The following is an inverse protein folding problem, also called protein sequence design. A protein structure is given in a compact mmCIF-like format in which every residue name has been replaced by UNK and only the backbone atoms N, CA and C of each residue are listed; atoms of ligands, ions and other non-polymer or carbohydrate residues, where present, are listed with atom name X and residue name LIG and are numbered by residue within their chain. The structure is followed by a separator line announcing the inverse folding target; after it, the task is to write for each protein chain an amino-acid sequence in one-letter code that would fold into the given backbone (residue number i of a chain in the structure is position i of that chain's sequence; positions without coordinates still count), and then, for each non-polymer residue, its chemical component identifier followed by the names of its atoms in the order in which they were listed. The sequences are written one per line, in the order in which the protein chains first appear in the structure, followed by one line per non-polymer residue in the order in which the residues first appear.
data_IF_298796820330
#
_entry.id   IF_298796820330
#
_cell.length_a   1.000
_cell.length_b   1.000
_cell.length_c   1.000
_cell.angle_alpha   90.00
_cell.angle_beta   90.00
_cell.angle_gamma   90.00
#
_symmetry.space_group_name_H-M   'P 1'
#
loop_
_entity.id
_entity.type
_entity.pdbx_description
1 polymer ?
#
# COMPACT_ATOMS: atom_id res chain seq x y z
N UNK A 1 25.79 -1.35 -0.29
CA UNK A 1 24.45 -1.40 -1.24
C UNK A 1 25.58 -0.02 -2.07
N UNK A 2 26.51 -0.18 -2.81
CA UNK A 2 26.83 0.61 -4.18
C UNK A 2 25.94 0.75 -5.02
N UNK A 3 25.86 2.05 -4.91
CA UNK A 3 24.98 2.47 -6.18
C UNK A 3 25.10 2.65 -7.62
N UNK A 4 26.40 2.15 -7.71
CA UNK A 4 26.61 2.46 -9.21
C UNK A 4 27.82 1.49 -9.39
N UNK A 5 27.60 0.05 -9.21
CA UNK A 5 29.47 -0.75 -9.16
C UNK A 5 29.94 -0.75 -10.04
N UNK A 6 29.53 -0.33 -11.28
CA UNK A 6 30.01 -0.21 -12.64
C UNK A 6 30.90 1.19 -12.60
N UNK A 7 30.62 2.16 -11.70
CA UNK A 7 31.39 3.74 -12.07
C UNK A 7 32.63 3.67 -11.40
N UNK A 8 32.68 2.73 -10.06
CA UNK A 8 33.89 2.77 -9.05
C UNK A 8 35.08 1.75 -9.21
N UNK A 9 36.09 2.32 -9.86
CA UNK A 9 37.06 1.93 -10.01
C UNK A 9 38.23 3.38 -10.26
N UNK A 10 37.81 4.28 -10.69
CA UNK A 10 38.68 5.57 -10.99
C UNK A 10 39.35 6.75 -9.82
N UNK A 11 38.56 6.03 -8.15
CA UNK A 11 39.38 6.87 -7.51
C UNK A 11 39.49 5.71 -5.94
N UNK A 12 39.47 4.70 -6.67
CA UNK A 12 39.94 3.76 -5.55
C UNK A 12 41.61 3.75 -4.45
N UNK A 13 41.11 3.72 -2.40
CA UNK A 13 42.23 4.03 -2.18
C UNK A 13 42.71 5.69 -2.34
N UNK A 14 42.66 6.35 -2.98
CA UNK A 14 42.49 8.03 -2.99
C UNK A 14 42.65 8.42 -1.28
N UNK A 15 41.45 8.06 -0.61
CA UNK A 15 41.58 8.85 0.72
C UNK A 15 42.57 7.72 1.67
N UNK A 16 43.57 6.85 1.32
CA UNK A 16 44.22 5.73 2.10
C UNK A 16 45.78 6.23 1.61
N UNK A 17 45.99 7.85 1.42
CA UNK A 17 46.95 8.32 1.40
C UNK A 17 46.90 9.80 2.05
N UNK A 18 48.51 10.61 2.09
CA UNK A 18 48.69 11.83 3.07
C UNK A 18 47.75 12.69 3.03
N UNK A 19 47.12 13.88 3.24
CA UNK A 19 46.02 14.91 2.69
C UNK A 19 47.02 15.75 2.02
N UNK A 20 46.21 15.88 1.09
CA UNK A 20 46.64 16.94 -0.37
C UNK A 20 46.28 18.45 -0.45
N UNK A 21 47.45 19.28 -0.99
CA UNK A 21 46.61 20.52 -0.72
C UNK A 21 45.96 20.82 -1.94
N UNK A 22 45.26 20.38 -3.00
CA UNK A 22 44.52 20.40 -3.79
C UNK A 22 43.35 20.49 -3.26
N UNK A 23 42.43 21.00 -3.62
CA UNK A 23 40.88 21.67 -3.09
C UNK A 23 40.13 20.56 -2.88
N UNK A 24 39.63 19.33 -2.15
CA UNK A 24 38.75 18.58 -2.18
C UNK A 24 37.32 18.33 -3.07
N UNK A 25 37.45 17.47 -3.87
CA UNK A 25 36.22 17.61 -4.79
C UNK A 25 34.77 17.64 -4.34
N UNK A 26 33.92 18.78 -4.43
CA UNK A 26 32.87 19.53 -4.61
C UNK A 26 32.05 18.76 -5.08
N UNK A 27 31.00 17.84 -4.46
CA UNK A 27 29.66 17.96 -5.64
C UNK A 27 28.37 18.11 -5.42
N UNK A 28 28.21 18.73 -6.63
CA UNK A 28 26.75 19.48 -6.25
C UNK A 28 25.57 18.44 -6.82
N UNK A 29 24.48 18.32 -5.48
CA UNK A 29 23.51 17.09 -5.78
C UNK A 29 22.32 17.78 -7.31
N UNK A 30 22.06 16.65 -8.33
CA UNK A 30 20.82 17.29 -8.65
C UNK A 30 19.97 17.56 -8.45
N UNK A 31 19.02 18.92 -8.90
CA UNK A 31 17.75 18.83 -8.44
C UNK A 31 16.78 17.76 -10.09
N UNK A 32 15.94 18.12 -8.85
CA UNK A 32 14.51 17.46 -9.58
C UNK A 32 13.07 18.12 -9.89
N UNK A 33 12.77 18.23 -10.63
CA UNK A 33 11.23 18.67 -11.01
C UNK A 33 10.08 17.87 -9.68
N UNK A 34 9.14 18.41 -9.55
CA UNK A 34 8.53 17.82 -7.91
C UNK A 34 6.88 17.92 -8.11
N UNK A 35 5.89 17.38 -7.96
CA UNK A 35 4.57 17.70 -7.86
C UNK A 35 4.26 16.69 -6.69
N UNK A 36 3.12 17.29 -6.00
CA UNK A 36 2.62 16.33 -5.13
C UNK A 36 1.28 16.46 -5.32
N UNK A 37 0.81 14.86 -5.71
CA UNK A 37 -0.56 14.40 -6.15
C UNK A 37 -1.49 14.35 -5.25
N UNK A 38 -0.83 14.13 -4.21
CA UNK A 38 -2.04 13.73 -2.76
C UNK A 38 -3.04 14.41 -2.41
N UNK A 39 -3.56 15.51 -2.93
CA UNK A 39 -4.97 16.01 -2.62
C UNK A 39 -5.79 15.36 -2.65
N UNK A 40 -5.98 14.69 -3.11
CA UNK A 40 -7.12 12.95 -3.14
C UNK A 40 -6.92 12.64 -1.67
N UNK A 41 -5.99 12.29 -0.91
CA UNK A 41 -5.87 11.87 0.43
C UNK A 41 -6.54 12.58 1.23
N UNK A 42 -6.24 14.03 1.09
CA UNK A 42 -6.86 14.90 1.87
C UNK A 42 -7.62 15.05 2.31
N UNK A 43 -8.50 15.45 3.34
CA UNK A 43 -9.28 15.48 4.26
C UNK A 43 -9.76 17.12 4.58
N UNK A 44 -10.38 17.57 3.42
CA UNK A 44 -10.37 19.22 3.00
C UNK A 44 -12.12 19.80 4.65
N UNK A 45 -12.69 18.54 4.72
CA UNK A 45 -13.91 18.88 5.99
C UNK A 45 -13.87 17.32 6.18
N UNK A 46 -14.25 16.76 7.57
CA UNK A 46 -14.66 16.33 8.30
C UNK A 46 -15.94 15.35 8.82
N UNK A 47 -16.45 14.68 8.44
CA UNK A 47 -17.92 14.29 8.48
C UNK A 47 -18.13 13.16 8.98
N UNK A 48 -18.31 12.85 10.11
CA UNK A 48 -18.24 11.22 10.36
C UNK A 48 -19.53 10.83 10.57
N UNK A 49 -20.86 11.46 9.96
CA UNK A 49 -22.34 11.04 10.44
C UNK A 49 -22.49 9.92 9.27
N UNK A 50 -21.55 9.71 8.27
CA UNK A 50 -22.19 9.04 7.07
C UNK A 50 -22.02 7.54 7.49
N UNK A 51 -22.33 6.95 6.05
CA UNK A 51 -22.31 5.03 6.24
C UNK A 51 -21.41 5.07 5.10
N UNK A 52 -21.02 3.64 5.40
CA UNK A 52 -19.75 3.54 4.31
C UNK A 52 -20.49 2.57 3.62
N UNK A 53 -21.37 2.66 2.95
CA UNK A 53 -22.35 1.97 2.36
C UNK A 53 -22.38 2.91 1.18
N UNK A 54 -22.16 4.02 0.61
CA UNK A 54 -21.91 4.94 0.03
C UNK A 54 -20.51 4.57 -0.91
N UNK A 55 -19.27 4.74 0.13
CA UNK A 55 -18.04 3.91 -0.48
C UNK A 55 -17.57 2.68 -1.37
N UNK A 56 -18.72 1.67 -1.08
CA UNK A 56 -18.77 0.78 -1.80
C UNK A 56 -19.51 0.59 -3.50
N UNK A 57 -20.22 1.74 -3.60
CA UNK A 57 -21.25 2.25 -4.36
C UNK A 57 -20.43 2.93 -5.42
N UNK A 58 -19.90 3.72 -5.00
CA UNK A 58 -18.50 4.33 -5.70
C UNK A 58 -17.57 3.64 -5.69
N UNK A 59 -17.20 2.84 -5.96
CA UNK A 59 -15.97 2.18 -5.64
C UNK A 59 -16.69 0.84 -6.91
N UNK A 60 -17.88 0.50 -6.75
CA UNK A 60 -18.34 -0.60 -7.75
C UNK A 60 -18.98 0.50 -9.38
N UNK A 61 -19.44 1.50 -9.03
CA UNK A 61 -19.48 2.28 -10.55
C UNK A 61 -18.70 2.63 -10.73
N UNK A 62 -17.31 3.46 -9.95
CA UNK A 62 -16.34 4.05 -10.97
C UNK A 62 -15.55 2.69 -11.51
N UNK A 63 -14.93 1.61 -11.20
CA UNK A 63 -14.13 0.10 -12.01
C UNK A 63 -15.47 -0.17 -12.35
N UNK A 64 -16.19 -0.33 -12.71
CA UNK A 64 -17.60 -0.97 -14.00
C UNK A 64 -17.05 -1.26 -14.63
N UNK A 65 -16.92 0.02 -15.74
CA UNK A 65 -16.31 0.08 -17.11
C UNK A 65 -15.32 -0.71 -16.99
N UNK A 66 -14.14 -0.35 -16.65
CA UNK A 66 -12.77 -0.93 -16.65
C UNK A 66 -13.11 -2.32 -16.38
N UNK A 67 -13.70 -2.94 -15.60
CA UNK A 67 -13.86 -4.40 -15.49
C UNK A 67 -14.37 -4.97 -17.01
N UNK A 68 -15.94 -4.03 -17.13
CA UNK A 68 -16.43 -4.74 -18.37
C UNK A 68 -15.56 -4.86 -19.58
N UNK A 69 -14.80 -4.06 -19.57
CA UNK A 69 -14.09 -3.79 -20.90
C UNK A 69 -12.76 -4.81 -21.07
N UNK A 70 -12.48 -5.26 -19.83
CA UNK A 70 -11.60 -6.36 -19.37
C UNK A 70 -12.04 -7.34 -19.46
N UNK A 71 -13.43 -7.91 -19.78
CA UNK A 71 -14.23 -9.03 -19.50
C UNK A 71 -14.37 -9.14 -20.75
N UNK A 72 -14.81 -8.19 -21.31
CA UNK A 72 -15.19 -8.23 -22.91
C UNK A 72 -14.16 -8.46 -24.12
N UNK A 73 -12.44 -8.06 -23.43
CA UNK A 73 -11.23 -7.96 -24.14
C UNK A 73 -10.39 -9.79 -23.98
N UNK A 74 -11.18 -10.70 -22.97
CA UNK A 74 -10.81 -11.58 -22.18
C UNK A 74 -12.03 -12.57 -22.98
N UNK A 75 -13.20 -12.55 -23.33
CA UNK A 75 -14.16 -13.54 -23.16
C UNK A 75 -15.12 -13.32 -24.43
N UNK A 76 -14.52 -12.02 -25.33
CA UNK A 76 -15.67 -11.49 -26.40
C UNK A 76 -16.38 -10.23 -26.22
N UNK A 77 -16.46 -9.59 -27.42
CA UNK A 77 -17.08 -8.41 -27.13
C UNK A 77 -19.09 -8.60 -26.64
N UNK A 78 -19.40 -9.97 -27.64
CA UNK A 78 -20.32 -10.47 -27.11
C UNK A 78 -20.54 -11.05 -26.22
N UNK A 79 -19.64 -10.81 -25.36
CA UNK A 79 -19.95 -11.88 -23.73
C UNK A 79 -21.29 -11.91 -23.25
N UNK A 80 -22.15 -12.22 -22.52
CA UNK A 80 -23.77 -11.95 -21.90
C UNK A 80 -23.17 -11.59 -20.46
N UNK A 81 -23.37 -10.32 -20.21
CA UNK A 81 -23.09 -9.64 -18.95
C UNK A 81 -24.61 -9.54 -18.30
N UNK A 82 -24.54 -10.05 -17.06
CA UNK A 82 -25.84 -9.87 -16.55
C UNK A 82 -25.88 -9.30 -15.23
N UNK A 83 -26.94 -8.98 -14.83
CA UNK A 83 -27.12 -8.39 -12.94
C UNK A 83 -27.40 -9.45 -12.45
N UNK A 84 -26.83 -9.65 -11.03
CA UNK A 84 -27.84 -11.08 -10.43
C UNK A 84 -29.02 -11.09 -10.11
N UNK A 85 -30.03 -9.93 -10.26
CA UNK A 85 -31.32 -10.57 -10.17
C UNK A 85 -31.84 -10.96 -11.65
N UNK A 86 -30.90 -10.99 -12.91
CA UNK A 86 -31.16 -11.52 -13.86
C UNK A 86 -30.62 -12.73 -14.58
N UNK A 87 -30.53 -13.55 -13.67
CA UNK A 87 -29.53 -14.75 -13.72
C UNK A 87 -30.79 -15.48 -13.61
N UNK A 88 -30.45 -16.95 -14.99
CA UNK A 88 -31.07 -18.01 -15.31
C UNK A 88 -30.84 -19.03 -15.00
N UNK A 89 -31.74 -20.11 -14.54
CA UNK A 89 -30.34 -21.32 -14.45
C UNK A 89 -30.08 -21.78 -15.37
N UNK A 90 -28.94 -22.82 -15.31
CA UNK A 90 -27.84 -23.38 -16.62
C UNK A 90 -27.27 -22.33 -17.83
N UNK A 91 -27.35 -20.92 -17.79
CA UNK A 91 -27.51 -20.26 -18.41
C UNK A 91 -25.78 -19.53 -18.13
N UNK A 92 -25.23 -19.67 -19.46
CA UNK A 92 -23.30 -19.17 -19.10
C UNK A 92 -23.52 -17.54 -19.05
N UNK A 93 -22.99 -16.61 -18.16
CA UNK A 93 -23.12 -15.38 -17.78
C UNK A 93 -21.86 -14.66 -17.33
N UNK A 94 -21.33 -13.70 -17.46
CA UNK A 94 -20.38 -12.91 -17.11
C UNK A 94 -21.34 -11.78 -15.68
N UNK A 95 -20.82 -12.51 -14.82
CA UNK A 95 -21.49 -11.57 -13.16
C UNK A 95 -20.69 -10.28 -12.83
N UNK A 96 -20.75 -9.40 -12.72
CA UNK A 96 -19.54 -8.01 -11.66
C UNK A 96 -20.34 -7.67 -10.72
N UNK A 97 -19.02 -7.88 -9.39
CA UNK A 97 -19.66 -7.35 -8.22
C UNK A 97 -18.37 -7.15 -7.60
N UNK A 98 -18.08 -6.83 -6.34
CA UNK A 98 -17.76 -7.01 -4.68
C UNK A 98 -17.46 -8.28 -4.28
N UNK A 99 -16.41 -8.84 -4.17
CA UNK A 99 -16.15 -9.84 -3.45
C UNK A 99 -16.35 -9.53 -1.77
N UNK A 100 -17.45 -10.31 -1.09
CA UNK A 100 -17.04 -10.03 0.12
C UNK A 100 -16.59 -11.35 0.52
N UNK A 101 -15.67 -12.09 1.07
CA UNK A 101 -14.86 -12.89 1.74
C UNK A 101 -15.89 -13.23 3.57
N UNK A 102 -16.74 -13.90 3.80
CA UNK A 102 -17.17 -14.16 5.06
C UNK A 102 -16.02 -15.15 5.87
N UNK A 103 -15.84 -14.87 6.94
CA UNK A 103 -14.70 -15.38 7.51
C UNK A 103 -14.80 -15.59 9.22
N UNK A 104 -15.00 -17.10 9.34
CA UNK A 104 -15.14 -17.62 11.07
C UNK A 104 -14.50 -16.83 11.47
N UNK A 105 -12.97 -16.94 11.59
CA UNK A 105 -12.62 -15.86 13.01
C UNK A 105 -12.32 -14.77 12.64
N UNK A 106 -13.18 -14.25 11.98
CA UNK A 106 -12.76 -12.48 12.05
C UNK A 106 -13.29 -11.99 13.28
N UNK A 107 -12.80 -11.26 13.76
CA UNK A 107 -13.47 -10.68 15.16
C UNK A 107 -14.68 -9.84 14.87
N UNK A 108 -15.24 -9.90 16.17
CA UNK A 108 -16.78 -9.22 15.51
C UNK A 108 -16.87 -8.48 16.83
N UNK A 109 -17.42 -6.90 17.18
CA UNK A 109 -17.37 -5.85 17.91
C UNK A 109 -18.53 -6.40 18.79
N UNK A 110 -19.60 -6.88 17.77
CA UNK A 110 -21.09 -7.07 18.76
C UNK A 110 -20.77 -8.64 19.36
N UNK A 111 -20.00 -9.27 18.97
CA UNK A 111 -19.81 -10.50 20.20
C UNK A 111 -19.05 -10.27 21.22
N UNK A 112 -18.14 -9.25 21.05
CA UNK A 112 -16.72 -8.73 21.92
C UNK A 112 -17.56 -8.31 23.53
N UNK A 113 -19.04 -6.98 22.61
CA UNK A 113 -19.94 -6.39 23.32
C UNK A 113 -21.26 -7.46 23.87
N UNK A 114 -21.34 -8.18 23.50
CA UNK A 114 -22.19 -9.19 23.96
C UNK A 114 -22.22 -10.02 25.07
N UNK A 115 -20.97 -10.65 24.84
CA UNK A 115 -19.76 -10.95 26.24
C UNK A 115 -19.05 -10.36 27.26
N UNK A 116 -19.73 -8.65 27.33
CA UNK A 116 -19.05 -7.90 28.25
C UNK A 116 -18.95 -8.05 29.73
N UNK A 117 -19.27 -8.78 30.65
CA UNK A 117 -19.69 -9.21 31.62
C UNK A 117 -18.58 -10.43 32.00
N UNK A 118 -17.82 -11.19 31.37
CA UNK A 118 -16.50 -11.90 31.60
C UNK A 118 -15.31 -12.54 31.12
N UNK A 119 -15.42 -12.30 29.83
CA UNK A 119 -14.12 -12.43 28.78
C UNK A 119 -12.71 -11.84 28.84
N UNK A 120 -11.91 -12.06 29.21
CA UNK A 120 -10.23 -11.65 28.49
C UNK A 120 -10.70 -11.11 27.05
N UNK A 121 -9.41 -10.38 27.06
CA UNK A 121 -9.64 -10.14 25.28
C UNK A 121 -8.77 -11.23 24.48
N UNK A 122 -9.82 -12.01 23.30
CA UNK A 122 -8.49 -12.37 22.30
C UNK A 122 -7.76 -12.37 22.23
N UNK A 123 -6.68 -13.27 21.95
CA UNK A 123 -5.65 -13.01 21.94
C UNK A 123 -5.76 -12.42 19.91
N UNK A 124 -4.98 -11.21 19.73
CA UNK A 124 -4.63 -10.92 18.08
C UNK A 124 -3.71 -12.43 17.56
N UNK A 125 -4.67 -12.27 16.36
CA UNK A 125 -4.34 -13.84 15.75
C UNK A 125 -3.51 -12.82 14.21
N UNK A 126 -1.75 -13.87 13.91
CA UNK A 126 -1.69 -13.40 13.19
C UNK A 126 -2.37 -13.41 11.32
N UNK A 127 -3.30 -14.60 11.33
CA UNK A 127 -4.18 -15.11 10.36
C UNK A 127 -5.71 -15.12 10.94
N UNK A 128 -6.61 -14.57 9.87
CA UNK A 128 -7.69 -14.66 10.35
C UNK A 128 -8.20 -15.73 8.96
N UNK A 129 -7.89 -16.10 8.32
CA UNK A 129 -8.62 -17.04 7.62
C UNK A 129 -8.72 -18.53 8.16
N UNK A 130 -10.11 -19.14 7.88
CA UNK A 130 -10.39 -20.33 8.14
C UNK A 130 -10.86 -21.52 6.80
N UNK A 131 -10.64 -22.76 7.02
CA UNK A 131 -10.68 -23.65 5.49
C UNK A 131 -12.73 -23.71 5.43
N UNK A 132 -13.26 -22.67 6.59
CA UNK A 132 -14.89 -23.37 6.00
C UNK A 132 -15.37 -21.73 5.59
N UNK A 133 -14.49 -20.94 5.08
CA UNK A 133 -14.45 -19.63 4.83
C UNK A 133 -15.53 -19.81 3.72
N UNK A 134 -16.19 -18.37 3.38
CA UNK A 134 -17.23 -18.43 2.41
C UNK A 134 -16.79 -17.16 1.28
N UNK A 135 -16.64 -17.36 -0.18
CA UNK A 135 -17.00 -16.26 -1.03
C UNK A 135 -18.14 -16.22 -1.26
N UNK A 136 -18.36 -14.68 -1.58
CA UNK A 136 -19.64 -13.82 -1.69
C UNK A 136 -19.31 -12.69 -2.93
N UNK A 137 -20.20 -12.94 -3.98
CA UNK A 137 -20.23 -11.80 -5.07
C UNK A 137 -21.38 -10.39 -4.39
N UNK A 138 -21.26 -9.27 -3.77
CA UNK A 138 -22.23 -8.36 -4.04
C UNK A 138 -22.85 -7.66 -5.83
N UNK A 139 -23.49 -7.51 -5.48
CA UNK A 139 -23.55 -6.36 -6.36
C UNK A 139 -24.85 -5.50 -5.99
N UNK A 140 -25.29 -4.12 -6.67
CA UNK A 140 -26.38 -3.48 -5.65
C UNK A 140 -27.33 -3.67 -5.37
N UNK A 141 -27.57 -4.87 -5.63
CA UNK A 141 -29.13 -5.32 -4.85
C UNK A 141 -29.57 -6.84 -4.41
N UNK A 142 -28.27 -7.44 -4.67
CA UNK A 142 -28.27 -8.97 -3.68
C UNK A 142 -27.20 -9.68 -4.00
N UNK A 143 -26.83 -10.54 -3.24
CA UNK A 143 -25.76 -11.66 -3.13
C UNK A 143 -26.20 -12.61 -3.45
N UNK A 144 -24.77 -13.58 -3.94
CA UNK A 144 -24.19 -14.70 -4.35
C UNK A 144 -23.58 -15.59 -4.06
N UNK A 145 -23.70 -16.83 -3.59
CA UNK A 145 -22.44 -17.58 -2.92
C UNK A 145 -21.54 -18.36 -3.90
N UNK A 146 -20.08 -17.87 -4.19
CA UNK A 146 -19.42 -18.40 -4.99
C UNK A 146 -18.54 -20.13 -4.75
N UNK A 147 -18.72 -20.27 -5.81
CA UNK A 147 -17.72 -22.20 -5.60
C UNK A 147 -17.04 -22.10 -7.34
N UNK A 148 -16.12 -22.69 -7.40
CA UNK A 148 -15.58 -23.32 -8.58
C UNK A 148 -14.36 -22.81 -8.42
N UNK A 149 -13.73 -22.06 -9.37
CA UNK A 149 -11.99 -21.72 -9.64
C UNK A 149 -11.19 -20.65 -8.92
N UNK A 150 -12.22 -19.84 -8.44
CA UNK A 150 -11.88 -18.70 -7.79
C UNK A 150 -11.53 -19.14 -6.02
N UNK A 151 -10.29 -19.39 -6.07
CA UNK A 151 -9.51 -19.38 -4.58
C UNK A 151 -9.84 -18.75 -3.19
N UNK A 152 -10.54 -19.02 -2.54
CA UNK A 152 -11.24 -18.24 -1.38
C UNK A 152 -9.88 -17.82 -0.63
N UNK A 153 -8.82 -18.84 -0.41
CA UNK A 153 -7.20 -18.32 0.30
C UNK A 153 -6.65 -17.26 0.15
N UNK A 154 -6.58 -16.70 -1.19
CA UNK A 154 -6.28 -15.89 -2.03
C UNK A 154 -6.65 -14.68 -2.32
N UNK A 155 -8.33 -14.76 -2.23
CA UNK A 155 -9.31 -13.62 -2.29
C UNK A 155 -9.46 -12.83 -1.08
N UNK A 156 -9.52 -11.37 -1.20
CA UNK A 156 -10.05 -10.55 -0.41
C UNK A 156 -11.24 -9.98 -0.46
N UNK A 157 -11.88 -9.33 0.96
CA UNK A 157 -13.26 -8.58 0.69
C UNK A 157 -13.02 -7.05 0.13
N UNK A 158 -13.87 -6.49 -0.66
CA UNK A 158 -13.66 -5.14 -1.29
C UNK A 158 -13.34 -5.10 -2.35
N UNK A 159 -12.68 -6.27 -3.44
CA UNK A 159 -12.00 -6.25 -4.68
C UNK A 159 -13.52 -6.13 -5.48
N UNK A 160 -13.16 -5.63 -6.71
CA UNK A 160 -14.02 -6.04 -7.97
C UNK A 160 -13.79 -6.56 -8.82
N UNK A 161 -14.68 -7.70 -9.44
CA UNK A 161 -14.63 -8.73 -10.00
C UNK A 161 -15.34 -9.23 -11.32
N UNK A 162 -14.79 -9.51 -12.40
CA UNK A 162 -15.79 -9.98 -13.35
C UNK A 162 -15.52 -11.98 -12.66
N UNK A 163 -17.08 -12.24 -12.69
CA UNK A 163 -16.71 -13.45 -12.87
C UNK A 163 -17.80 -14.42 -14.15
N UNK A 164 -17.15 -15.38 -15.03
CA UNK A 164 -17.70 -15.82 -16.11
C UNK A 164 -18.34 -17.49 -15.33
N UNK A 165 -19.35 -17.75 -15.27
CA UNK A 165 -19.53 -19.31 -14.96
C UNK A 165 -21.00 -19.28 -15.29
N UNK A 166 -21.77 -20.13 -14.42
CA UNK A 166 -23.74 -20.20 -14.11
C UNK A 166 -23.59 -20.62 -13.05
N UNK A 167 -25.18 -20.54 -12.85
CA UNK A 167 -25.97 -20.64 -11.52
C UNK A 167 -26.56 -22.00 -12.13
N UNK A 168 -26.41 -23.10 -11.67
CA UNK A 168 -26.63 -24.37 -12.43
C UNK A 168 -27.74 -24.69 -11.54
N UNK A 169 -29.09 -25.08 -12.15
CA UNK A 169 -30.44 -25.75 -11.54
C UNK A 169 -30.60 -26.31 -10.53
N UNK A 170 -29.22 -27.92 -10.33
CA UNK A 170 -29.49 -28.62 -9.11
C UNK A 170 -28.61 -27.88 -7.77
N UNK A 171 -28.40 -26.31 -7.73
CA UNK A 171 -27.57 -25.68 -6.53
C UNK A 171 -28.00 -24.09 -6.33
N UNK A 172 -29.02 -23.97 -6.94
CA UNK A 172 -29.61 -22.50 -7.19
C UNK A 172 -29.54 -21.76 -5.58
N UNK A 173 -28.95 -20.53 -6.00
CA UNK A 173 -28.50 -19.73 -5.16
C UNK A 173 -26.56 -19.61 -5.00
N UNK A 174 -26.37 -20.52 -5.83
CA UNK A 174 -24.49 -20.51 -6.02
C UNK A 174 -24.46 -20.18 -6.98
N UNK A 175 -22.78 -19.62 -7.68
CA UNK A 175 -22.85 -19.15 -8.67
C UNK A 175 -21.39 -20.27 -8.95
N UNK A 176 -21.53 -20.84 -9.70
CA UNK A 176 -20.09 -22.43 -10.11
C UNK A 176 -19.40 -21.20 -10.97
N UNK A 177 -18.21 -20.51 -10.34
CA UNK A 177 -17.02 -20.14 -11.62
C UNK A 177 -16.32 -20.65 -12.14
N UNK A 178 -16.32 -20.68 -13.55
CA UNK A 178 -14.94 -21.36 -14.53
C UNK A 178 -14.19 -20.26 -14.41
N UNK A 179 -14.02 -19.23 -15.15
CA UNK A 179 -12.96 -17.77 -15.37
C UNK A 179 -13.10 -16.57 -14.51
N UNK A 180 -12.29 -15.75 -14.28
CA UNK A 180 -12.89 -14.45 -13.58
C UNK A 180 -11.36 -13.74 -14.31
N UNK A 181 -11.51 -12.41 -14.12
CA UNK A 181 -10.73 -11.40 -14.25
C UNK A 181 -11.14 -10.21 -13.88
N UNK A 182 -10.27 -9.24 -13.18
CA UNK A 182 -10.03 -8.30 -12.75
C UNK A 182 -9.94 -6.72 -13.78
N UNK A 183 -9.80 -5.96 -13.66
CA UNK A 183 -9.53 -5.04 -14.41
C UNK A 183 -8.26 -5.07 -14.73
N UNK A 184 -8.43 -4.44 -16.12
CA UNK A 184 -6.51 -4.35 -16.90
C UNK A 184 -5.99 -3.62 -15.88
N UNK A 185 -4.42 -3.75 -16.22
CA UNK A 185 -3.66 -1.95 -15.87
C UNK A 185 -4.52 -1.39 -16.35
N UNK A 186 -4.66 0.12 -15.75
CA UNK A 186 -5.17 1.26 -16.44
C UNK A 186 -3.79 1.88 -17.24
N UNK A 187 -4.17 2.51 -17.83
CA UNK A 187 -2.99 3.35 -18.66
C UNK A 187 -2.21 3.94 -18.03
N UNK A 188 -0.66 3.83 -18.55
CA UNK A 188 0.47 4.22 -17.70
C UNK A 188 0.63 5.73 -18.47
N UNK A 189 1.19 6.63 -17.56
CA UNK A 189 1.56 7.89 -18.24
C UNK A 189 3.07 7.45 -18.80
N UNK A 190 3.60 7.88 -20.16
CA UNK A 190 4.91 7.47 -20.81
C UNK A 190 5.69 8.26 -19.38
N UNK A 191 6.55 6.96 -19.36
CA UNK A 191 8.21 7.66 -19.09
C UNK A 191 8.93 8.32 -19.20
N UNK A 192 9.44 9.28 -18.26
CA UNK A 192 10.28 10.73 -19.03
C UNK A 192 11.48 9.58 -19.48
N UNK A 193 12.48 10.13 -20.32
CA UNK A 193 13.89 9.17 -20.51
C UNK A 193 14.69 10.44 -20.09
N UNK A 194 16.04 9.94 -19.42
CA UNK A 194 17.04 10.59 -18.61
C UNK A 194 18.14 10.00 -19.67
N UNK A 195 19.16 11.79 -19.26
CA UNK A 195 20.86 11.25 -19.89
C UNK A 195 21.65 10.98 -18.64
N UNK A 196 20.87 11.17 -17.15
CA UNK A 196 22.02 10.85 -16.71
C UNK A 196 21.10 10.03 -15.46
N UNK A 197 21.30 9.08 -14.22
CA UNK A 197 20.66 8.67 -13.24
C UNK A 197 20.13 9.58 -12.37
N UNK A 198 18.87 9.09 -11.71
CA UNK A 198 18.93 9.99 -10.86
C UNK A 198 17.72 8.85 -9.61
N UNK A 199 18.75 9.07 -8.23
CA UNK A 199 17.88 8.16 -7.42
C UNK A 199 16.68 9.08 -6.23
N UNK A 200 15.79 7.73 -5.65
CA UNK A 200 15.28 7.99 -4.78
C UNK A 200 15.07 7.19 -3.45
N UNK A 201 15.72 7.39 -2.34
CA UNK A 201 15.76 6.86 -1.47
C UNK A 201 14.44 6.52 -0.63
N UNK A 202 13.94 4.98 -0.55
CA UNK A 202 12.83 5.36 0.32
C UNK A 202 13.46 4.02 1.15
N UNK A 203 13.09 4.82 2.25
CA UNK A 203 13.20 4.37 4.22
C UNK A 203 12.11 4.19 4.44
N UNK A 204 11.80 3.01 5.67
CA UNK A 204 10.52 3.09 6.57
C UNK A 204 10.95 2.42 7.48
N UNK A 205 9.85 2.45 9.08
CA UNK A 205 10.22 1.26 9.63
C UNK A 205 11.74 2.58 10.86
N UNK A 206 11.65 3.42 11.17
CA UNK A 206 13.07 3.63 11.66
C UNK A 206 12.93 2.92 13.13
N UNK A 207 11.51 3.12 13.96
CA UNK A 207 11.23 3.12 15.22
C UNK A 207 12.28 3.33 15.90
N UNK A 208 12.29 4.69 16.04
CA UNK A 208 13.49 5.12 16.89
C UNK A 208 12.60 5.09 18.34
N UNK A 209 12.99 5.21 19.28
CA UNK A 209 12.38 4.63 20.92
C UNK A 209 12.19 3.66 21.18
N UNK A 210 12.17 2.30 20.40
CA UNK A 210 12.26 1.15 20.15
C UNK A 210 13.11 0.49 21.38
N UNK A 211 13.05 -1.02 21.45
CA UNK A 211 14.13 -1.90 21.80
C UNK A 211 14.73 -2.12 21.01
N UNK A 212 14.46 -2.40 19.50
CA UNK A 212 14.92 -2.78 18.60
C UNK A 212 15.87 -1.44 18.00
N UNK A 213 16.23 -0.35 18.33
CA UNK A 213 16.23 1.10 17.88
C UNK A 213 17.73 0.53 17.20
N UNK A 214 18.19 0.90 15.68
CA UNK A 214 19.43 1.10 14.53
C UNK A 214 20.22 2.16 14.70
N UNK A 215 20.35 2.77 15.83
CA UNK A 215 20.82 4.29 15.78
C UNK A 215 22.05 4.54 15.02
N UNK A 216 23.12 3.01 14.62
CA UNK A 216 24.38 3.58 13.97
C UNK A 216 24.27 3.26 12.38
N UNK A 217 23.38 2.31 12.16
CA UNK A 217 22.82 2.11 10.84
C UNK A 217 22.07 3.41 10.31
N UNK A 218 21.52 3.55 10.50
CA UNK A 218 20.48 5.17 11.14
C UNK A 218 21.01 6.13 10.52
N UNK A 219 22.70 6.65 11.35
CA UNK A 219 23.47 7.36 11.15
C UNK A 219 24.14 6.95 10.40
N UNK A 220 24.78 6.17 9.41
CA UNK A 220 25.82 5.47 8.35
C UNK A 220 24.47 5.97 7.07
N UNK A 221 23.29 5.79 7.55
CA UNK A 221 22.73 5.67 6.18
C UNK A 221 22.67 7.70 5.85
N UNK A 222 22.23 8.07 7.20
CA UNK A 222 21.97 9.50 7.26
C UNK A 222 23.66 10.29 6.46
N UNK A 223 24.95 9.77 6.80
CA UNK A 223 26.02 10.02 6.10
C UNK A 223 25.93 9.53 5.24
N UNK A 224 25.68 9.24 4.45
CA UNK A 224 25.36 8.35 3.12
C UNK A 224 24.85 9.10 2.21
N UNK A 225 23.86 9.63 2.42
CA UNK A 225 22.66 10.12 1.94
C UNK A 225 23.43 11.74 1.77
N UNK A 226 23.85 12.05 3.23
CA UNK A 226 24.85 13.23 2.74
C UNK A 226 25.99 13.30 1.99
N UNK A 227 26.50 12.41 1.80
CA UNK A 227 27.52 12.48 1.04
C UNK A 227 29.01 12.59 2.07
N UNK A 228 28.57 12.01 3.37
CA UNK A 228 29.73 12.18 4.52
C UNK A 228 30.75 11.04 4.48
N UNK A 229 30.28 10.29 4.12
CA UNK A 229 30.76 8.55 4.23
C UNK A 229 31.07 8.31 2.45
N UNK A 230 32.10 7.60 2.32
CA UNK A 230 32.68 6.99 0.97
C UNK A 230 33.71 7.75 0.25
N UNK A 231 34.20 7.10 -0.92
CA UNK A 231 35.20 7.73 -1.65
C UNK A 231 34.09 8.59 -2.74
N UNK A 232 35.38 9.12 -3.54
CA UNK A 232 35.21 10.08 -4.65
C UNK A 232 33.70 10.00 -5.38
N UNK A 233 33.80 8.57 -5.87
CA UNK A 233 32.98 7.91 -6.92
C UNK A 233 31.25 7.75 -5.80
N UNK A 234 31.75 7.19 -4.73
CA UNK A 234 30.56 7.20 -3.67
C UNK A 234 29.76 8.23 -3.30
N UNK A 235 30.35 9.24 -3.14
CA UNK A 235 30.05 10.55 -3.19
C UNK A 235 28.87 10.60 -4.36
N UNK A 236 30.06 11.23 -5.49
CA UNK A 236 29.10 11.57 -6.85
C UNK A 236 28.09 10.84 -6.88
N UNK A 237 27.76 9.54 -6.64
CA UNK A 237 26.54 8.68 -6.76
C UNK A 237 25.54 9.59 -5.67
N UNK A 238 25.73 9.77 -4.42
CA UNK A 238 25.40 10.03 -3.49
C UNK A 238 24.31 11.36 -3.95
N UNK A 239 25.40 12.04 -4.66
CA UNK A 239 24.80 13.52 -5.57
C UNK A 239 23.70 13.30 -6.32
N UNK A 240 23.40 11.84 -7.01
CA UNK A 240 22.35 11.81 -7.66
C UNK A 240 21.20 11.76 -7.06
N UNK A 241 21.33 11.22 -5.36
CA UNK A 241 20.00 10.94 -4.71
C UNK A 241 19.15 12.13 -4.88
N UNK A 242 18.00 12.59 -5.45
CA UNK A 242 17.44 13.70 -5.60
C UNK A 242 16.33 13.74 -4.66
N UNK A 243 15.51 12.73 -4.06
CA UNK A 243 15.01 12.50 -2.49
C UNK A 243 15.10 12.02 -2.01
N UNK A 244 14.68 12.17 -0.84
CA UNK A 244 14.33 10.89 0.31
C UNK A 244 12.70 10.70 0.70
N UNK A 245 12.26 9.28 0.12
CA UNK A 245 10.75 8.98 1.37
C UNK A 245 11.03 8.26 2.52
N UNK A 246 10.19 8.57 4.09
CA UNK A 246 9.73 8.09 4.42
C UNK A 246 8.85 7.24 4.90
N UNK A 247 8.17 6.33 4.77
CA UNK A 247 7.42 5.55 4.67
C UNK A 247 6.51 5.06 5.68
N UNK A 248 6.69 5.69 6.67
CA UNK A 248 5.53 5.60 8.29
C UNK A 248 6.43 4.93 9.14
N UNK A 249 6.29 4.71 10.46
CA UNK A 249 7.10 4.20 11.42
C UNK A 249 8.48 4.38 12.05
N UNK A 250 8.32 6.21 11.96
CA UNK A 250 9.34 7.03 12.40
C UNK A 250 9.74 6.64 13.82
N UNK A 251 8.90 6.55 14.57
CA UNK A 251 8.92 6.19 16.13
C UNK A 251 8.25 5.10 16.46
N UNK A 252 8.79 3.97 17.43
CA UNK A 252 8.17 2.71 17.83
C UNK A 252 6.62 3.20 18.54
N UNK A 253 6.01 2.01 18.95
CA UNK A 253 5.10 2.03 19.73
C UNK A 253 5.54 2.11 20.74
N UNK A 254 6.61 1.53 21.52
CA UNK A 254 7.29 1.73 22.73
C UNK A 254 7.18 3.01 23.48
N UNK A 255 7.19 4.38 22.47
CA UNK A 255 7.33 5.31 22.66
C UNK A 255 5.82 5.93 23.09
N UNK A 256 4.86 5.19 22.92
CA UNK A 256 3.22 5.30 23.35
C UNK A 256 3.39 5.16 24.85
N UNK A 257 2.41 5.46 25.49
CA UNK A 257 2.05 5.51 26.85
C UNK A 257 1.25 4.18 27.21
N UNK A 258 1.57 3.31 27.65
CA UNK A 258 0.89 2.09 28.22
C UNK A 258 -0.64 2.17 28.30
N UNK A 259 -1.09 3.05 28.93
CA UNK A 259 -2.48 3.27 28.81
C UNK A 259 -3.20 3.23 27.78
N UNK A 260 -2.64 3.86 26.82
CA UNK A 260 -3.38 3.84 25.24
C UNK A 260 -2.89 2.56 24.88
N UNK A 261 -2.75 2.02 24.89
CA UNK A 261 -2.80 0.40 24.56
C UNK A 261 -3.66 -0.93 24.59
N UNK A 262 -4.01 -0.61 25.59
CA UNK A 262 -5.11 -1.29 26.15
C UNK A 262 -6.41 -0.61 26.16
N UNK A 263 -6.35 0.68 26.12
CA UNK A 263 -7.94 0.72 25.94
C UNK A 263 -8.19 1.31 24.64
N UNK A 264 -9.33 1.82 23.83
CA UNK A 264 -10.00 1.45 22.63
C UNK A 264 -9.50 2.66 22.12
N UNK A 265 -9.26 2.94 21.01
CA UNK A 265 -8.57 3.98 19.95
C UNK A 265 -9.37 5.46 20.28
N UNK A 266 -10.77 4.92 20.12
CA UNK A 266 -11.98 6.23 20.62
C UNK A 266 -11.56 7.26 21.68
N UNK A 267 -11.04 6.61 23.01
CA UNK A 267 -10.30 6.93 24.08
C UNK A 267 -9.63 7.53 24.43
N UNK A 268 -7.90 7.19 23.45
CA UNK A 268 -7.01 7.74 23.99
C UNK A 268 -6.38 8.83 22.61
N UNK A 269 -7.98 9.49 22.02
CA UNK A 269 -7.99 10.38 20.83
C UNK A 269 -7.14 12.06 21.59
N UNK A 270 -6.36 11.75 22.61
CA UNK A 270 -6.04 13.05 23.81
C UNK A 270 -4.94 12.81 24.34
N UNK A 271 -3.87 11.34 24.18
CA UNK A 271 -2.92 11.21 25.04
C UNK A 271 -2.09 11.31 24.28
N UNK A 272 -0.91 12.58 24.87
CA UNK A 272 0.59 12.82 24.55
C UNK A 272 1.42 11.81 24.82
N UNK A 273 1.84 11.24 23.85
CA UNK A 273 2.80 10.10 24.34
C UNK A 273 3.76 9.97 22.71
N UNK A 274 4.94 11.01 23.41
CA UNK A 274 6.31 10.12 22.59
C UNK A 274 7.30 10.16 23.85
N UNK A 275 8.32 9.68 23.85
CA UNK A 275 9.27 10.23 24.75
C UNK A 275 9.85 11.47 24.12
N UNK A 276 10.49 12.41 24.72
CA UNK A 276 10.72 13.53 24.14
C UNK A 276 12.40 13.03 23.43
N UNK A 277 13.22 12.29 24.11
CA UNK A 277 14.12 11.97 23.41
C UNK A 277 13.73 11.20 22.13
N UNK A 278 12.90 10.65 21.68
CA UNK A 278 12.80 9.99 20.39
C UNK A 278 12.52 10.82 19.33
N UNK A 279 12.26 11.89 19.72
CA UNK A 279 11.37 12.64 19.26
C UNK A 279 12.13 13.81 18.70
N UNK A 280 12.95 14.06 19.22
CA UNK A 280 14.81 14.80 19.24
C UNK A 280 15.89 14.28 18.33
N UNK A 281 15.44 12.69 18.61
CA UNK A 281 16.69 12.00 18.01
C UNK A 281 15.97 11.78 16.10
N UNK A 282 14.78 11.87 16.17
CA UNK A 282 13.96 11.49 14.99
C UNK A 282 14.17 13.18 14.39
N UNK A 283 13.94 14.42 15.13
CA UNK A 283 14.29 15.78 14.59
C UNK A 283 15.89 16.29 14.05
N UNK A 284 16.66 15.49 15.01
CA UNK A 284 18.12 15.37 14.12
C UNK A 284 18.37 14.78 13.03
N UNK A 285 17.79 13.49 12.81
CA UNK A 285 17.74 12.29 11.62
C UNK A 285 17.57 13.66 10.59
N UNK A 286 16.07 14.27 10.62
CA UNK A 286 15.26 15.00 9.81
C UNK A 286 16.21 16.22 9.26
N UNK A 287 16.63 16.96 10.57
CA UNK A 287 17.48 17.80 10.43
C UNK A 287 18.87 17.99 9.15
N UNK A 288 19.21 16.62 9.84
CA UNK A 288 20.41 16.57 8.51
C UNK A 288 20.18 16.15 7.78
N UNK A 289 19.27 15.25 7.41
CA UNK A 289 19.09 14.84 5.89
C UNK A 289 18.59 16.43 4.95
N UNK A 290 17.83 17.05 5.55
CA UNK A 290 16.85 18.47 5.07
C UNK A 290 18.15 19.05 5.17
N UNK A 291 19.25 19.22 5.15
CA UNK A 291 20.49 20.24 5.10
C UNK A 291 21.01 19.99 3.95
N UNK A 292 20.91 18.96 3.03
CA UNK A 292 21.50 18.14 2.19
C UNK A 292 20.72 18.05 0.38
N UNK A 293 19.78 17.53 1.35
CA UNK A 293 18.59 16.63 0.09
C UNK A 293 17.14 17.21 0.31
N UNK A 294 17.05 18.75 0.55
CA UNK A 294 15.73 19.86 -0.07
C UNK A 294 15.19 19.34 1.24
N UNK A 295 14.01 20.87 1.28
CA UNK A 295 12.94 21.25 2.36
C UNK A 295 12.26 20.04 2.77
N UNK A 296 12.30 19.65 3.80
CA UNK A 296 11.55 18.72 5.14
C UNK A 296 10.11 18.88 4.20
N UNK A 297 8.93 18.00 3.92
CA UNK A 297 7.74 18.26 3.85
C UNK A 297 7.19 16.91 4.20
N UNK A 298 6.35 17.26 4.99
CA UNK A 298 4.88 16.45 5.67
C UNK A 298 3.83 15.98 4.67
N UNK A 299 3.49 14.74 4.01
CA UNK A 299 2.94 14.57 3.44
C UNK A 299 1.34 13.40 3.94
N UNK A 300 0.66 12.90 3.27
CA UNK A 300 -0.25 12.13 3.59
C UNK A 300 0.02 10.51 3.10
N UNK A 301 -0.77 9.46 4.11
CA UNK A 301 -0.45 8.33 3.54
C UNK A 301 -1.95 7.93 3.43
N UNK A 302 -2.12 7.45 2.09
CA UNK A 302 -0.97 7.01 0.72
C UNK A 302 -0.42 8.48 0.62
N UNK A 303 0.76 8.59 -0.26
CA UNK A 303 1.43 9.30 -1.19
C UNK A 303 1.17 9.25 -2.65
N UNK A 304 1.20 9.90 -3.02
CA UNK A 304 1.09 10.11 -4.74
C UNK A 304 1.98 11.24 -5.07
N UNK A 305 2.92 11.60 -5.78
CA UNK A 305 3.62 12.22 -6.61
C UNK A 305 4.72 12.10 -8.07
N UNK A 306 5.07 13.69 -8.81
CA UNK A 306 5.83 13.01 -9.40
C UNK A 306 7.02 13.71 -9.23
N UNK A 307 8.15 12.47 -9.48
CA UNK A 307 9.52 13.30 -9.57
C UNK A 307 10.30 12.76 -10.82
N UNK A 308 10.26 13.83 -11.64
CA UNK A 308 10.83 14.58 -12.98
C UNK A 308 10.15 13.48 -13.89
N UNK A 309 8.78 13.53 -13.31
CA UNK A 309 7.37 12.95 -14.44
C UNK A 309 7.38 11.40 -14.34
N UNK A 310 8.17 10.99 -13.21
CA UNK A 310 8.19 9.87 -13.06
C UNK A 310 6.93 9.94 -12.03
N UNK A 311 6.28 8.96 -11.71
CA UNK A 311 4.75 9.10 -10.94
C UNK A 311 5.51 7.54 -9.80
N UNK A 312 5.21 8.13 -8.37
CA UNK A 312 5.67 7.33 -7.44
C UNK A 312 4.23 7.52 -6.37
N UNK A 313 3.89 6.38 -6.47
CA UNK A 313 2.61 5.79 -5.46
C UNK A 313 3.12 5.05 -4.31
N UNK A 314 2.53 4.90 -3.13
CA UNK A 314 3.00 4.03 -1.92
C UNK A 314 2.06 4.78 -0.94
N UNK A 315 2.40 3.65 0.36
CA UNK A 315 1.61 3.69 1.52
C UNK A 315 2.29 3.16 2.78
N UNK A 316 2.19 3.61 3.73
CA UNK A 316 2.99 3.04 4.95
C UNK A 316 3.03 1.46 5.48
N UNK A 317 2.48 0.72 4.39
CA UNK A 317 2.50 -0.67 4.65
C UNK A 317 0.73 -1.40 4.85
N UNK A 318 0.75 -0.45 5.55
CA UNK A 318 -1.08 -0.79 6.37
C UNK A 318 -1.83 -2.01 5.49
N UNK A 319 -2.34 -1.41 4.34
CA UNK A 319 -3.12 -2.39 3.35
C UNK A 319 -2.57 -3.68 2.72
N UNK A 320 -0.68 -3.91 2.68
CA UNK A 320 -0.50 -4.86 2.31
C UNK A 320 -0.48 -6.04 3.41
N UNK A 321 0.01 -5.46 4.68
CA UNK A 321 -0.19 -6.25 5.77
C UNK A 321 -1.41 -6.85 6.20
N UNK A 322 -2.77 -5.96 6.12
CA UNK A 322 -3.91 -6.10 6.46
C UNK A 322 -4.87 -7.27 5.45
N UNK A 323 -4.03 -7.55 4.12
CA UNK A 323 -4.61 -8.10 3.61
C UNK A 323 -3.71 -9.47 3.92
N UNK A 324 -2.37 -9.76 4.00
CA UNK A 324 -1.66 -10.95 4.71
C UNK A 324 -2.44 -11.61 5.50
N UNK A 325 -3.17 -10.45 6.61
CA UNK A 325 -3.81 -10.91 7.57
C UNK A 325 -5.49 -12.15 7.35
N UNK A 326 -5.64 -11.49 5.98
CA UNK A 326 -7.24 -11.84 5.78
C UNK A 326 -7.11 -12.79 4.81
N UNK A 327 -5.83 -13.28 4.07
CA UNK A 327 -5.68 -14.06 3.29
C UNK A 327 -4.62 -15.06 3.36
N UNK A 328 -4.00 -16.10 2.37
CA UNK A 328 -2.69 -16.53 2.14
C UNK A 328 -1.69 -16.38 1.66
N UNK A 329 -1.91 -15.03 1.36
CA UNK A 329 -1.06 -14.12 0.39
C UNK A 329 0.17 -13.68 1.53
N UNK A 330 1.11 -14.32 1.05
CA UNK A 330 2.54 -14.16 2.21
C UNK A 330 3.43 -13.00 1.82
N UNK A 331 3.82 -13.00 0.62
CA UNK A 331 4.58 -11.96 0.01
C UNK A 331 4.03 -10.93 -0.36
N UNK A 332 4.73 -9.96 -0.08
CA UNK A 332 4.40 -8.15 -0.15
C UNK A 332 4.85 -7.62 -1.54
N UNK A 333 5.23 -8.58 -2.47
CA UNK A 333 5.68 -8.30 -3.93
C UNK A 333 4.31 -8.20 -4.63
N UNK A 334 4.30 -9.61 -4.78
CA UNK A 334 3.14 -10.29 -4.98
C UNK A 334 1.55 -9.62 -4.57
N UNK A 335 1.73 -9.01 -3.51
CA UNK A 335 0.05 -8.65 -2.93
C UNK A 335 0.19 -7.18 -3.56
N UNK A 336 1.24 -6.43 -3.73
CA UNK A 336 1.52 -5.00 -4.30
C UNK A 336 0.98 -5.25 -6.10
N UNK A 337 1.61 -6.48 -6.57
CA UNK A 337 1.20 -6.85 -7.60
C UNK A 337 -0.48 -6.86 -8.02
N UNK A 338 -0.52 -7.71 -7.32
CA UNK A 338 -2.07 -8.05 -7.07
C UNK A 338 -2.99 -6.56 -6.44
N UNK A 339 -2.91 -5.61 -5.94
CA UNK A 339 -3.16 -4.27 -5.84
C UNK A 339 -3.27 -3.43 -7.21
N UNK A 340 -2.31 -3.62 -7.86
CA UNK A 340 -2.73 -3.10 -9.09
C UNK A 340 -3.28 -3.66 -10.03
N UNK A 341 -3.41 -4.89 -10.07
CA UNK A 341 -4.71 -5.92 -10.86
C UNK A 341 -5.82 -5.73 -10.62
N UNK A 342 -5.80 -5.62 -9.35
CA UNK A 342 -7.32 -4.89 -8.46
C UNK A 342 -7.47 -3.36 -8.71
N UNK A 343 -6.43 -3.07 -9.08
CA UNK A 343 -6.33 -1.54 -9.14
C UNK A 343 -6.95 -0.78 -8.35
N UNK A 344 -6.41 -1.11 -7.17
CA UNK A 344 -7.11 -0.52 -5.75
C UNK A 344 -6.05 -0.75 -4.78
N UNK A 345 -5.55 0.63 -4.23
CA UNK A 345 -4.54 0.58 -3.09
C UNK A 345 -4.81 -0.36 -1.54
N UNK A 346 -5.88 0.08 -1.54
CA UNK A 346 -6.19 -1.21 0.04
C UNK A 346 -7.83 -1.50 -0.59
N UNK A 347 -8.00 -2.34 -0.77
CA UNK A 347 -9.35 -2.78 -1.32
C UNK A 347 -10.01 -3.37 -0.17
N UNK A 348 -9.24 -4.09 1.36
CA UNK A 348 -10.30 -4.50 2.41
C UNK A 348 -10.41 -3.04 3.14
N UNK A 349 -10.21 -1.89 2.60
CA UNK A 349 -10.80 -0.48 3.53
C UNK A 349 -12.19 -0.20 2.98
N UNK A 350 -13.38 -0.10 3.46
CA UNK A 350 -13.14 0.30 4.98
C UNK A 350 -13.03 -1.17 6.20
N UNK A 351 -13.88 -2.64 5.55
CA UNK A 351 -14.11 -3.74 5.94
C UNK A 351 -12.96 -4.00 7.37
N UNK A 352 -12.25 -4.43 7.11
CA UNK A 352 -10.74 -4.94 7.98
C UNK A 352 -9.67 -3.77 8.23
N UNK A 353 -9.62 -2.47 7.23
CA UNK A 353 -8.52 -1.64 7.33
C UNK A 353 -9.46 0.03 7.75
N UNK A 354 -9.75 0.02 8.84
CA UNK A 354 -10.26 1.73 9.17
C UNK A 354 -9.94 2.87 7.87
N UNK A 355 -10.84 3.36 7.22
CA UNK A 355 -10.57 4.54 6.68
C UNK A 355 -11.72 5.41 6.66
N UNK A 356 -11.47 6.23 6.37
CA UNK A 356 -12.83 7.41 6.34
C UNK A 356 -13.89 7.50 5.39
N UNK A 357 -15.39 7.43 6.13
CA UNK A 357 -16.37 7.21 5.15
C UNK A 357 -16.79 8.36 3.95
N UNK A 358 -15.59 8.38 2.70
CA UNK A 358 -15.80 9.04 2.05
C UNK A 358 -17.56 8.45 0.93
N UNK A 359 -17.60 9.63 0.48
CA UNK A 359 -19.16 9.65 -0.47
C UNK A 359 -19.21 9.93 -1.90
N UNK A 360 -18.22 10.45 -2.51
CA UNK A 360 -18.87 10.65 -3.51
C UNK A 360 -17.45 10.39 -4.86
N UNK A 361 -16.21 10.01 -3.93
CA UNK A 361 -15.03 9.24 -4.80
C UNK A 361 -14.58 8.32 -3.79
N UNK A 362 -14.13 7.07 -4.26
CA UNK A 362 -13.30 6.34 -3.67
C UNK A 362 -11.82 7.06 -3.52
N UNK A 363 -10.56 7.30 -2.90
CA UNK A 363 -9.70 7.63 -3.22
C UNK A 363 -8.43 6.99 -3.55
N UNK A 364 -8.81 5.12 -3.06
CA UNK A 364 -7.93 4.56 -2.96
C UNK A 364 -7.86 3.49 -4.47
N UNK A 365 -9.03 3.93 -5.37
CA UNK A 365 -8.62 3.41 -7.14
C UNK A 365 -7.62 4.29 -7.30
N UNK A 366 -6.66 2.95 -8.65
CA UNK A 366 -5.85 3.34 -9.02
C UNK A 366 -6.25 3.74 -10.25
N UNK A 367 -6.59 5.13 -11.11
CA UNK A 367 -7.27 5.90 -11.94
C UNK A 367 -6.56 5.49 -13.39
N UNK A 368 -5.07 5.73 -13.01
CA UNK A 368 -3.86 5.86 -13.71
C UNK A 368 -2.56 4.75 -13.52
N UNK A 369 -2.05 4.16 -13.67
CA UNK A 369 -1.23 2.82 -13.39
C UNK A 369 0.04 3.96 -13.20
N UNK A 370 0.88 3.77 -11.82
CA UNK A 370 2.33 4.84 -11.25
C UNK A 370 3.46 3.59 -12.48
N UNK A 371 4.64 4.75 -12.02
CA UNK A 371 5.83 3.84 -12.78
C UNK A 371 6.26 2.57 -11.48
N UNK A 372 6.21 4.09 -10.16
CA UNK A 372 6.54 2.73 -8.75
C UNK A 372 5.52 2.95 -8.10
N UNK A 373 4.99 1.36 -7.62
CA UNK A 373 4.13 1.35 -6.78
C UNK A 373 5.25 0.94 -5.34
N UNK A 374 4.92 1.33 -3.84
CA UNK A 374 5.17 0.95 -3.09
C UNK A 374 4.81 0.59 -2.17
N UNK A 375 5.21 -0.10 -0.90
CA UNK A 375 4.71 -0.28 0.38
C UNK A 375 5.92 -0.62 1.33
N UNK A 376 5.97 0.48 2.20
CA UNK A 376 6.92 0.69 3.53
C UNK A 376 6.68 -0.68 4.41
N UNK A 377 7.29 -0.74 5.69
CA UNK A 377 7.41 -1.64 7.37
C UNK A 377 7.14 -3.07 6.66
N UNK A 378 8.01 -3.69 5.54
CA UNK A 378 7.63 -4.74 5.26
C UNK A 378 8.68 -5.79 5.99
N UNK A 379 8.76 -7.00 6.25
CA UNK A 379 9.73 -7.69 6.89
C UNK A 379 11.18 -7.82 6.31
N UNK A 380 10.77 -7.73 5.09
CA UNK A 380 11.83 -7.79 3.87
C UNK A 380 12.12 -7.11 2.57
N UNK A 381 13.38 -6.54 2.04
CA UNK A 381 13.23 -5.92 0.90
C UNK A 381 12.57 -6.93 -0.56
N UNK A 382 12.29 -6.89 -1.34
CA UNK A 382 11.49 -7.52 -2.56
C UNK A 382 10.92 -6.28 -3.43
N UNK A 383 11.64 -6.40 -5.15
CA UNK A 383 11.26 -5.85 -5.70
C UNK A 383 10.62 -6.70 -7.22
N UNK A 384 9.84 -5.89 -8.07
CA UNK A 384 9.29 -7.11 -9.17
C UNK A 384 9.14 -5.41 -10.05
N UNK A 385 9.37 -6.32 -11.67
CA UNK A 385 8.75 -5.21 -12.43
C UNK A 385 7.66 -5.74 -12.79
N UNK A 386 6.23 -5.77 -12.81
CA UNK A 386 5.03 -5.79 -13.38
C UNK A 386 5.54 -6.01 -15.14
N UNK A 387 4.95 -7.13 -15.48
CA UNK A 387 4.74 -6.88 -17.00
C UNK A 387 3.75 -6.98 -18.09
#
# INVERSE_FOLDING_TARGET
MLLNPEKGTTNVGKLLTEPTESSDADYVRSDCKYEDLSERFRLKSKNFSRQYAHLYAERLWSMRDKVVDAAKSKWGKDVNIKKLHELQSDEKCVIIGTLFKHMELRPSILKELSEEHNLMPQPIKSKYTDSNDKLILEDELQRILLIGKLDIQTSVTGVIVALYGVEPDDNRGKFQVEDFCYQQLPEQIQRPMFEHDRFIAIISGLEIGGKDEKSFPLQLMVDMVTGQVGDMDQQESSSSIVRVIVAGNSLSEDTQDKESLQKAKYLTKKSEAASVEAVKTLDDVFFQLSGQVVLLRTVTNPYDCHVEGVRVLGTSGQPVTNIMRYSELDDAVDILDKCITWGHIAPTAPDSLGCYPFYKEDPFIITECPHIFFCGNQSSFGSKIHK
#
